data_IF_970075427549
#
_entry.id   IF_970075427549
#
_cell.length_a   1.000
_cell.length_b   1.000
_cell.length_c   1.000
_cell.angle_alpha   90.00
_cell.angle_beta   90.00
_cell.angle_gamma   90.00
#
_symmetry.space_group_name_H-M   'P 1'
#
loop_
_entity.id
_entity.type
_entity.pdbx_description
1 polymer ?
#
# COMPACT_ATOMS: atom_id res chain seq x y z
N UNK A 1 12.32 2.89 1.88
CA UNK A 1 10.81 3.44 1.75
C UNK A 1 10.68 4.64 2.75
N UNK A 2 10.50 6.33 1.95
CA UNK A 2 10.18 7.13 2.99
C UNK A 2 8.45 7.08 2.90
N UNK A 3 7.83 7.29 3.94
CA UNK A 3 6.60 7.55 4.77
C UNK A 3 6.33 9.00 4.56
N UNK A 4 5.34 9.27 3.72
CA UNK A 4 4.90 10.62 3.52
C UNK A 4 4.21 11.18 5.04
N UNK A 5 4.17 12.08 5.62
CA UNK A 5 3.11 12.28 6.75
C UNK A 5 2.20 13.11 6.12
N UNK A 6 0.68 12.93 7.19
CA UNK A 6 -0.35 14.05 7.38
C UNK A 6 0.42 15.40 7.75
N UNK A 7 0.03 16.52 6.95
CA UNK A 7 -0.21 17.73 7.05
C UNK A 7 -1.49 18.62 6.78
N UNK A 8 -2.77 18.34 7.86
CA UNK A 8 -2.95 19.76 8.58
C UNK A 8 -3.92 20.63 7.79
N UNK A 9 -4.72 21.17 8.07
CA UNK A 9 -5.83 22.22 7.80
C UNK A 9 -5.07 23.43 7.32
N UNK A 10 -5.76 24.02 6.41
CA UNK A 10 -5.65 25.71 6.79
C UNK A 10 -6.92 26.41 5.94
N UNK A 11 -7.61 26.64 6.85
CA UNK A 11 -9.05 27.53 6.52
C UNK A 11 -8.37 29.17 6.48
N UNK A 12 -8.33 29.79 5.43
CA UNK A 12 -7.48 31.05 4.63
C UNK A 12 -8.79 31.88 4.60
N UNK A 13 -9.29 32.66 5.45
CA UNK A 13 -9.96 34.24 4.78
C UNK A 13 -9.72 34.90 4.08
N UNK A 14 -10.46 35.74 3.62
CA UNK A 14 -10.49 36.59 2.22
C UNK A 14 -10.13 37.87 3.12
N UNK A 15 -8.97 38.85 2.31
CA UNK A 15 -9.33 40.07 2.62
C UNK A 15 -8.39 40.62 1.08
N UNK A 16 -9.59 41.47 1.09
CA UNK A 16 -9.14 42.51 -0.92
C UNK A 16 -8.26 43.87 0.23
N UNK A 17 -7.57 44.18 -0.88
CA UNK A 17 -6.78 45.69 -1.04
C UNK A 17 -6.27 45.59 -2.01
N UNK A 18 -6.94 46.23 -3.62
CA UNK A 18 -6.79 47.63 -4.03
C UNK A 18 -5.62 47.47 -5.44
N UNK A 19 -5.09 47.91 -6.75
CA UNK A 19 -4.74 48.63 -7.76
C UNK A 19 -3.58 48.09 -7.97
N UNK A 20 -3.74 48.13 -9.72
CA UNK A 20 -2.77 47.39 -11.05
C UNK A 20 -1.31 48.54 -10.93
N UNK A 21 -0.78 48.25 -11.98
CA UNK A 21 -0.78 48.30 -13.36
C UNK A 21 -0.45 47.11 -14.40
N UNK A 22 -0.90 47.58 -15.85
CA UNK A 22 -0.25 46.40 -16.72
C UNK A 22 0.76 46.93 -17.16
N UNK A 23 1.21 45.12 -17.51
CA UNK A 23 2.43 45.06 -18.06
C UNK A 23 2.67 44.32 -19.00
N UNK A 24 2.16 44.45 -20.66
CA UNK A 24 2.45 43.79 -21.34
C UNK A 24 3.26 43.17 -21.69
N UNK A 25 3.19 41.43 -21.94
CA UNK A 25 3.95 40.25 -22.29
C UNK A 25 3.39 39.54 -23.93
N UNK A 26 4.06 39.81 -24.33
CA UNK A 26 3.94 39.35 -26.07
C UNK A 26 3.18 38.12 -26.24
N UNK A 27 2.08 37.55 -26.46
CA UNK A 27 1.75 36.18 -27.40
C UNK A 27 3.19 35.68 -27.94
N UNK A 28 3.51 34.67 -27.37
CA UNK A 28 4.12 33.41 -28.06
C UNK A 28 3.19 32.53 -27.86
N UNK A 29 3.07 32.18 -28.81
CA UNK A 29 1.75 30.58 -29.29
C UNK A 29 2.68 29.74 -29.31
N UNK A 30 3.41 29.31 -27.97
CA UNK A 30 3.38 28.31 -28.05
C UNK A 30 2.78 26.52 -27.78
N UNK A 31 2.45 25.65 -28.87
CA UNK A 31 1.97 24.48 -28.97
C UNK A 31 1.49 23.74 -27.28
N UNK A 32 2.92 24.26 -26.72
CA UNK A 32 3.10 23.25 -25.18
C UNK A 32 1.97 23.98 -24.19
N UNK A 33 1.87 25.16 -24.60
CA UNK A 33 0.82 25.88 -23.43
C UNK A 33 -0.86 25.17 -23.23
N UNK A 34 -1.20 24.59 -24.07
CA UNK A 34 -2.31 23.62 -24.02
C UNK A 34 -2.17 22.57 -23.11
N UNK A 35 -1.54 21.83 -23.55
CA UNK A 35 -1.15 20.26 -22.90
C UNK A 35 -0.30 20.84 -21.54
N UNK A 36 0.03 21.44 -21.26
CA UNK A 36 0.34 21.79 -19.65
C UNK A 36 -0.97 22.54 -19.01
N UNK A 37 -1.58 22.94 -19.51
CA UNK A 37 -2.93 23.33 -18.67
C UNK A 37 -4.00 22.32 -18.67
N UNK A 38 -4.02 21.61 -19.95
CA UNK A 38 -4.72 20.50 -18.85
C UNK A 38 -4.76 19.66 -18.34
N UNK A 39 -3.10 19.26 -18.42
CA UNK A 39 -2.13 18.44 -17.23
C UNK A 39 -2.70 19.08 -16.25
N UNK A 40 -2.57 20.00 -15.26
CA UNK A 40 -3.10 20.67 -14.49
C UNK A 40 -4.39 20.65 -14.12
N UNK A 41 -5.07 20.77 -14.99
CA UNK A 41 -7.27 20.48 -14.86
C UNK A 41 -6.92 19.29 -14.44
N UNK A 42 -6.60 18.29 -15.20
CA UNK A 42 -6.33 16.58 -14.96
C UNK A 42 -6.02 16.87 -13.64
N UNK A 43 -5.50 17.02 -12.88
CA UNK A 43 -4.69 16.89 -11.49
C UNK A 43 -6.07 17.78 -10.49
N UNK A 44 -6.17 19.06 -10.80
CA UNK A 44 -6.75 19.33 -10.17
C UNK A 44 -8.75 18.99 -9.61
N UNK A 45 -8.86 18.02 -11.05
CA UNK A 45 -10.26 17.54 -10.81
C UNK A 45 -9.80 16.12 -9.79
N UNK A 46 -8.82 15.34 -9.85
CA UNK A 46 -9.04 14.11 -8.99
C UNK A 46 -8.59 14.33 -7.98
N UNK A 47 -7.75 15.95 -7.74
CA UNK A 47 -7.50 16.06 -6.31
C UNK A 47 -9.09 16.64 -5.45
N UNK A 48 -9.60 17.22 -6.46
CA UNK A 48 -11.19 17.80 -5.81
C UNK A 48 -11.95 16.40 -5.85
N UNK A 49 -11.81 15.59 -6.81
CA UNK A 49 -12.54 14.03 -6.30
C UNK A 49 -12.20 13.36 -5.58
N UNK A 50 -10.95 12.92 -5.25
CA UNK A 50 -10.86 12.74 -3.88
C UNK A 50 -10.95 13.27 -2.45
N UNK A 51 -10.86 14.89 -2.62
CA UNK A 51 -11.24 15.35 -1.30
C UNK A 51 -12.72 15.38 -1.16
N UNK A 52 -13.79 15.80 -2.07
CA UNK A 52 -14.74 15.32 -2.19
C UNK A 52 -15.76 14.32 -2.04
N UNK A 53 -14.82 13.02 -2.31
CA UNK A 53 -14.84 11.50 -2.02
C UNK A 53 -15.13 11.46 -0.84
N UNK A 54 -13.58 12.05 -0.16
CA UNK A 54 -13.42 11.55 1.46
C UNK A 54 -14.04 12.56 2.09
N UNK A 55 -14.62 13.85 2.06
CA UNK A 55 -15.38 14.24 2.67
C UNK A 55 -17.13 14.01 2.58
N UNK A 56 -17.58 13.78 1.38
CA UNK A 56 -18.93 12.31 1.25
C UNK A 56 -19.23 11.58 1.94
N UNK A 57 -17.72 10.78 2.06
CA UNK A 57 -18.10 9.61 2.67
C UNK A 57 -18.42 9.66 4.13
N UNK A 58 -17.82 11.06 4.57
CA UNK A 58 -17.86 11.30 5.83
C UNK A 58 -19.25 12.03 6.33
N UNK A 59 -20.02 12.64 5.51
CA UNK A 59 -21.06 13.55 5.50
C UNK A 59 -21.77 12.33 5.62
N UNK A 60 -22.05 10.94 4.59
CA UNK A 60 -23.00 10.02 4.88
C UNK A 60 -22.44 8.95 6.33
N UNK A 61 -21.56 8.98 6.70
CA UNK A 61 -21.95 8.05 8.25
C UNK A 61 -22.10 9.43 9.00
N UNK A 62 -22.01 10.59 9.13
CA UNK A 62 -22.93 11.19 9.96
C UNK A 62 -24.59 11.83 9.82
N UNK A 63 -24.64 11.11 8.40
CA UNK A 63 -26.15 10.98 8.44
C UNK A 63 -26.78 9.74 8.74
N UNK A 64 -25.82 9.08 8.46
CA UNK A 64 -26.51 7.53 9.36
C UNK A 64 -26.17 7.71 10.89
N UNK A 65 -25.32 8.42 11.65
CA UNK A 65 -25.47 8.77 12.74
C UNK A 65 -26.69 9.22 13.40
N UNK A 66 -26.82 10.80 12.44
CA UNK A 66 -27.69 11.32 13.12
C UNK A 66 -29.38 10.61 13.12
N UNK A 67 -29.61 9.88 11.88
CA UNK A 67 -30.51 9.11 11.39
C UNK A 67 -31.25 8.15 12.51
N UNK A 68 -29.98 7.33 13.06
CA UNK A 68 -30.29 6.53 13.95
C UNK A 68 -30.49 7.12 15.80
N UNK A 69 -29.65 7.94 15.62
CA UNK A 69 -30.11 8.66 16.84
C UNK A 69 -31.62 9.34 16.85
N UNK A 70 -31.93 9.91 15.88
CA UNK A 70 -33.59 10.70 15.83
C UNK A 70 -34.33 9.55 15.67
N UNK A 71 -34.40 8.50 15.57
CA UNK A 71 -35.22 6.93 15.42
C UNK A 71 -35.43 6.74 16.94
N UNK A 72 -33.72 6.72 17.15
CA UNK A 72 -33.67 6.21 18.86
C UNK A 72 -34.48 6.81 19.80
N UNK A 73 -34.80 8.42 19.21
CA UNK A 73 -35.38 9.24 20.55
C UNK A 73 -37.14 9.31 20.12
N UNK A 74 -37.39 8.43 18.90
CA UNK A 74 -38.92 8.22 18.83
C UNK A 74 -39.63 9.83 17.80
N UNK A 75 -38.11 10.58 17.12
CA UNK A 75 -38.35 11.31 16.63
C UNK A 75 -38.45 11.59 15.26
N UNK A 76 -38.27 10.50 14.59
CA UNK A 76 -38.17 10.15 12.99
C UNK A 76 -39.64 11.11 12.17
N UNK A 77 -40.79 10.69 12.60
CA UNK A 77 -41.88 11.13 11.82
C UNK A 77 -41.63 12.99 11.72
N UNK A 78 -41.26 13.11 12.78
CA UNK A 78 -40.79 14.94 13.17
C UNK A 78 -40.35 15.40 12.07
N UNK A 79 -38.96 14.92 12.17
CA UNK A 79 -37.33 14.94 11.35
C UNK A 79 -38.46 15.10 9.94
N UNK A 80 -39.16 13.98 9.33
CA UNK A 80 -39.57 13.78 8.08
C UNK A 80 -40.53 14.44 7.68
N UNK A 81 -41.62 15.49 8.52
CA UNK A 81 -41.82 16.69 8.41
C UNK A 81 -41.52 17.87 8.26
N UNK A 82 -40.25 18.10 8.99
CA UNK A 82 -39.69 19.27 9.17
C UNK A 82 -38.77 19.54 7.59
N UNK A 83 -39.38 20.56 6.96
CA UNK A 83 -39.18 21.26 5.55
C UNK A 83 -38.76 22.45 5.61
N UNK A 84 -38.00 22.79 6.42
CA UNK A 84 -37.48 24.04 6.65
C UNK A 84 -36.04 23.72 5.85
N UNK A 85 -35.13 24.71 5.46
CA UNK A 85 -34.15 24.68 5.05
C UNK A 85 -33.05 25.41 5.60
N UNK A 86 -31.54 24.54 5.27
CA UNK A 86 -30.81 24.77 6.59
C UNK A 86 -30.73 26.44 6.70
N UNK A 87 -30.60 26.66 8.23
CA UNK A 87 -30.11 28.06 8.54
C UNK A 87 -28.89 28.61 7.97
N UNK A 88 -28.13 27.66 8.31
CA UNK A 88 -26.64 27.86 8.38
C UNK A 88 -26.07 26.92 6.70
N UNK A 89 -26.26 27.21 5.74
CA UNK A 89 -25.65 26.87 4.84
C UNK A 89 -23.87 26.77 4.64
N UNK A 90 -22.29 26.16 5.00
CA UNK A 90 -21.05 26.23 4.41
C UNK A 90 -21.29 26.82 3.16
N UNK A 91 -20.90 28.22 2.69
CA UNK A 91 -20.95 28.99 1.30
C UNK A 91 -21.13 27.66 0.16
N UNK A 92 -21.99 27.17 -0.34
CA UNK A 92 -21.61 26.15 -1.33
C UNK A 92 -21.59 26.74 -2.67
N UNK A 93 -20.10 26.88 -2.72
CA UNK A 93 -18.95 27.15 -3.98
C UNK A 93 -19.27 25.54 -4.82
N UNK A 94 -19.91 26.36 -6.11
CA UNK A 94 -19.77 25.75 -7.21
C UNK A 94 -19.10 24.85 -8.17
N UNK A 95 -19.62 24.14 -8.69
CA UNK A 95 -18.07 22.97 -9.32
C UNK A 95 -17.00 23.41 -10.10
N UNK A 96 -18.11 24.73 -10.60
CA UNK A 96 -16.82 25.51 -11.81
C UNK A 96 -16.16 26.52 -10.80
N UNK A 97 -16.62 27.15 -9.81
CA UNK A 97 -15.52 28.00 -8.54
C UNK A 97 -14.93 27.18 -8.18
N UNK A 98 -15.53 26.31 -7.75
CA UNK A 98 -14.26 25.37 -6.63
C UNK A 98 -12.97 24.43 -7.81
N UNK A 99 -13.04 24.22 -9.00
CA UNK A 99 -12.21 23.76 -10.00
C UNK A 99 -11.24 25.45 -10.60
N UNK A 100 -11.64 26.05 -10.34
CA UNK A 100 -11.24 27.25 -10.38
C UNK A 100 -9.88 27.78 -9.42
N UNK A 101 -10.31 27.88 -8.50
CA UNK A 101 -9.48 27.60 -7.44
C UNK A 101 -8.52 26.63 -6.67
N UNK A 102 -9.25 25.37 -7.24
CA UNK A 102 -8.60 23.72 -7.44
C UNK A 102 -7.19 24.35 -8.44
N UNK A 103 -7.09 24.98 -9.51
CA UNK A 103 -6.74 24.57 -11.04
C UNK A 103 -5.49 25.98 -10.35
N UNK A 104 -5.68 26.88 -9.69
CA UNK A 104 -5.10 28.08 -9.26
C UNK A 104 -4.13 27.04 -8.01
N UNK A 105 -4.45 26.51 -7.44
CA UNK A 105 -3.87 25.47 -6.13
C UNK A 105 -2.40 25.02 -6.54
N UNK A 106 -2.74 24.11 -7.92
CA UNK A 106 -2.01 23.55 -9.20
C UNK A 106 -1.14 24.26 -9.18
N UNK A 107 -1.59 25.39 -10.05
CA UNK A 107 -0.57 26.44 -10.43
C UNK A 107 0.49 26.97 -9.59
N UNK A 108 0.40 26.82 -8.49
CA UNK A 108 0.80 27.66 -7.09
C UNK A 108 1.78 26.48 -6.59
N UNK A 109 2.18 25.08 -7.15
CA UNK A 109 2.42 23.80 -6.64
C UNK A 109 3.48 23.48 -7.92
N UNK A 110 3.36 24.40 -8.82
CA UNK A 110 4.65 24.12 -9.93
C UNK A 110 3.67 23.06 -11.14
N UNK A 111 4.59 23.39 -12.12
CA UNK A 111 4.69 22.88 -13.65
C UNK A 111 4.13 20.99 -13.59
N UNK A 112 3.11 20.74 -14.52
CA UNK A 112 2.74 19.50 -14.30
C UNK A 112 3.74 19.21 -15.72
N UNK A 113 4.28 17.69 -16.12
CA UNK A 113 5.11 17.12 -16.99
C UNK A 113 3.67 17.10 -18.90
N UNK A 114 4.66 18.00 -20.08
CA UNK A 114 3.20 17.49 -20.98
C UNK A 114 3.02 16.24 -21.30
N UNK A 115 1.84 16.15 -21.28
CA UNK A 115 1.14 14.64 -22.04
C UNK A 115 0.67 14.95 -23.18
N UNK A 116 0.45 14.04 -24.17
CA UNK A 116 -0.07 13.69 -25.13
C UNK A 116 -1.32 14.08 -25.69
N UNK A 117 -1.81 15.18 -25.78
CA UNK A 117 -2.79 16.15 -26.14
C UNK A 117 -4.56 15.86 -26.29
N UNK A 118 -4.22 14.59 -27.32
CA UNK A 118 -5.74 13.82 -27.76
C UNK A 118 -6.55 13.15 -26.43
N UNK A 119 -5.26 12.23 -25.87
CA UNK A 119 -5.70 11.46 -25.01
C UNK A 119 -6.44 12.10 -23.71
N UNK A 120 -5.52 13.36 -23.38
CA UNK A 120 -5.70 14.23 -22.37
C UNK A 120 -7.05 15.05 -21.74
N UNK A 121 -7.12 15.39 -23.48
CA UNK A 121 -8.71 15.91 -23.33
C UNK A 121 -9.84 15.01 -22.96
N UNK A 122 -9.58 14.02 -23.70
CA UNK A 122 -10.93 12.40 -23.09
C UNK A 122 -11.08 12.47 -21.52
N UNK A 123 -9.72 12.39 -20.87
CA UNK A 123 -9.58 12.00 -19.54
C UNK A 123 -9.61 13.49 -18.93
N UNK A 124 -9.99 14.52 -19.35
CA UNK A 124 -10.25 15.43 -18.55
C UNK A 124 -11.64 15.74 -18.16
N UNK A 125 -12.39 15.07 -19.85
CA UNK A 125 -13.78 15.17 -19.28
C UNK A 125 -14.45 14.81 -18.28
N UNK A 126 -13.82 12.71 -18.94
CA UNK A 126 -14.38 11.90 -17.81
C UNK A 126 -13.97 12.18 -16.48
N UNK A 127 -13.09 12.95 -16.03
CA UNK A 127 -12.74 13.26 -14.95
C UNK A 127 -13.54 14.38 -14.25
N UNK A 128 -13.55 15.48 -14.92
CA UNK A 128 -14.77 16.26 -15.23
C UNK A 128 -16.29 15.91 -14.45
N UNK A 129 -16.89 15.12 -15.02
CA UNK A 129 -18.16 14.71 -14.99
C UNK A 129 -18.18 13.98 -13.92
N UNK A 130 -16.75 13.20 -13.69
CA UNK A 130 -16.96 12.35 -12.02
C UNK A 130 -17.01 13.02 -11.19
N UNK A 131 -15.83 14.05 -11.27
CA UNK A 131 -15.56 15.13 -9.92
C UNK A 131 -17.01 15.64 -9.67
N UNK A 132 -17.50 16.39 -10.89
CA UNK A 132 -18.80 17.24 -10.88
C UNK A 132 -20.12 16.46 -10.08
N UNK A 133 -20.51 15.06 -10.37
CA UNK A 133 -21.17 14.17 -9.39
C UNK A 133 -20.71 13.61 -8.39
N UNK A 134 -19.88 13.71 -8.16
CA UNK A 134 -19.29 13.47 -6.56
C UNK A 134 -19.59 14.75 -6.01
N UNK A 135 -18.96 16.14 -6.66
CA UNK A 135 -19.19 17.58 -5.91
C UNK A 135 -20.39 17.62 -5.43
N UNK A 136 -21.66 17.51 -6.54
CA UNK A 136 -22.92 17.26 -6.14
C UNK A 136 -23.69 16.35 -5.31
N UNK A 137 -23.21 15.22 -4.92
CA UNK A 137 -23.45 14.23 -4.19
C UNK A 137 -23.08 14.85 -2.72
N UNK A 138 -21.64 15.49 -2.70
CA UNK A 138 -20.68 15.98 -1.23
C UNK A 138 -22.13 17.16 -1.19
N UNK A 139 -22.42 18.12 -1.77
CA UNK A 139 -22.96 19.32 -1.47
C UNK A 139 -24.36 18.87 -0.82
N UNK A 140 -25.09 17.84 -1.20
CA UNK A 140 -26.57 17.50 -1.03
C UNK A 140 -26.49 16.43 0.17
N UNK A 141 -25.40 15.90 0.81
CA UNK A 141 -25.05 15.45 1.91
C UNK A 141 -24.93 16.17 3.11
N UNK A 142 -23.45 17.65 2.81
CA UNK A 142 -23.82 18.26 3.64
C UNK A 142 -25.04 19.40 3.85
N UNK A 143 -26.17 19.74 3.05
CA UNK A 143 -27.58 20.16 2.92
C UNK A 143 -28.22 18.86 3.78
N UNK A 144 -28.42 18.24 3.51
CA UNK A 144 -28.79 16.97 4.64
C UNK A 144 -28.25 17.15 5.99
N UNK A 145 -27.15 16.96 6.81
CA UNK A 145 -26.45 16.85 7.68
C UNK A 145 -26.33 18.61 8.54
N UNK A 146 -26.72 19.64 7.28
CA UNK A 146 -27.19 21.05 8.12
C UNK A 146 -28.30 20.64 8.27
N UNK A 147 -30.09 20.02 7.26
CA UNK A 147 -30.63 20.44 8.15
C UNK A 147 -30.90 19.40 9.66
N UNK A 148 -30.52 18.43 9.54
CA UNK A 148 -30.55 17.45 10.71
C UNK A 148 -29.91 18.07 11.96
N UNK A 149 -29.09 19.23 11.66
CA UNK A 149 -28.44 20.01 12.73
C UNK A 149 -29.29 20.88 13.66
N UNK A 150 -29.88 21.26 12.32
CA UNK A 150 -31.31 22.54 12.72
C UNK A 150 -32.12 22.05 13.57
N UNK A 151 -32.86 20.77 12.73
CA UNK A 151 -33.55 20.03 13.47
C UNK A 151 -33.58 19.68 14.58
N UNK A 152 -32.06 19.11 14.91
CA UNK A 152 -31.79 18.71 16.42
C UNK A 152 -31.51 19.72 17.56
N UNK A 153 -31.36 20.89 16.99
CA UNK A 153 -31.16 22.01 17.75
C UNK A 153 -32.99 22.89 17.77
N UNK A 154 -33.25 22.87 17.02
CA UNK A 154 -35.03 23.27 17.19
C UNK A 154 -35.82 22.34 18.27
N UNK A 155 -34.72 21.28 18.59
CA UNK A 155 -35.64 20.26 19.50
C UNK A 155 -35.18 20.14 20.50
N UNK A 156 -33.63 20.89 21.06
CA UNK A 156 -33.28 21.32 22.37
C UNK A 156 -32.66 19.75 22.23
N UNK A 157 -32.52 18.81 21.16
CA UNK A 157 -31.52 17.71 21.28
C UNK A 157 -30.05 17.12 20.60
N UNK A 158 -29.70 18.43 20.21
CA UNK A 158 -28.44 18.65 19.45
C UNK A 158 -27.35 17.95 20.69
N UNK A 159 -26.57 18.73 21.26
CA UNK A 159 -26.09 18.47 22.62
C UNK A 159 -26.04 16.82 23.47
N UNK A 160 -27.31 16.34 23.34
CA UNK A 160 -28.01 14.84 23.48
C UNK A 160 -26.92 13.93 22.46
N UNK A 161 -27.67 14.32 21.49
CA UNK A 161 -26.53 14.19 20.10
C UNK A 161 -25.54 13.70 20.54
N UNK A 162 -24.26 14.99 20.49
CA UNK A 162 -22.96 15.14 20.57
C UNK A 162 -22.55 14.50 21.64
N UNK A 163 -22.91 13.91 22.74
CA UNK A 163 -23.24 13.18 23.70
C UNK A 163 -22.96 11.28 23.22
N UNK A 164 -24.46 11.09 23.05
CA UNK A 164 -24.68 10.03 22.44
C UNK A 164 -23.66 9.55 21.04
N UNK A 165 -23.18 10.71 20.02
CA UNK A 165 -22.31 10.45 19.18
C UNK A 165 -20.93 9.92 19.93
N UNK A 166 -20.33 10.40 20.63
CA UNK A 166 -19.09 10.69 21.55
C UNK A 166 -19.50 9.11 22.27
N UNK A 167 -20.23 8.56 22.76
CA UNK A 167 -21.20 7.64 23.21
C UNK A 167 -20.23 6.31 22.62
N UNK A 168 -20.74 5.87 21.28
CA UNK A 168 -20.77 5.31 20.23
C UNK A 168 -19.52 4.99 19.51
N UNK A 169 -18.79 6.66 19.52
CA UNK A 169 -17.99 6.45 18.92
C UNK A 169 -16.46 5.50 19.99
N UNK A 170 -16.55 6.03 21.54
CA UNK A 170 -15.68 5.21 22.33
C UNK A 170 -16.30 3.72 22.16
N UNK A 171 -17.42 2.90 22.30
CA UNK A 171 -17.79 1.80 22.38
C UNK A 171 -17.47 1.13 20.39
N UNK A 172 -17.33 1.76 19.54
CA UNK A 172 -16.92 1.29 18.40
C UNK A 172 -14.84 1.14 18.48
N UNK A 173 -14.43 2.10 19.07
CA UNK A 173 -13.02 1.94 19.54
C UNK A 173 -12.61 0.72 19.98
N UNK A 174 -13.50 0.64 21.41
CA UNK A 174 -13.40 -0.34 22.50
C UNK A 174 -13.66 -1.70 21.69
N UNK A 175 -14.65 -1.94 20.67
CA UNK A 175 -15.15 -3.07 19.69
C UNK A 175 -13.32 -3.12 18.85
N UNK A 176 -13.29 -2.22 18.21
CA UNK A 176 -12.02 -2.78 17.20
C UNK A 176 -10.83 -2.83 17.99
N UNK A 177 -10.31 -2.42 19.32
CA UNK A 177 -9.25 -2.76 19.74
C UNK A 177 -9.35 -4.86 20.59
N UNK A 178 -10.68 -5.15 20.76
CA UNK A 178 -10.88 -6.32 21.42
C UNK A 178 -10.89 -6.88 20.46
N UNK A 179 -11.01 -6.76 19.34
CA UNK A 179 -10.97 -7.78 17.71
C UNK A 179 -9.62 -7.48 17.30
N UNK A 180 -8.95 -6.75 17.41
CA UNK A 180 -7.84 -6.40 16.99
C UNK A 180 -7.11 -7.85 18.05
N UNK A 181 -7.21 -6.98 19.64
CA UNK A 181 -6.73 -8.41 20.78
C UNK A 181 -6.43 -9.76 20.22
N UNK A 182 -8.26 -10.10 19.59
CA UNK A 182 -8.52 -11.63 19.52
C UNK A 182 -7.73 -12.01 18.18
N UNK A 183 -7.33 -11.24 17.05
CA UNK A 183 -6.98 -11.43 16.09
C UNK A 183 -5.48 -12.12 16.34
N UNK A 184 -5.27 -11.06 17.41
CA UNK A 184 -3.48 -10.94 17.71
C UNK A 184 -2.94 -12.38 18.23
N UNK A 185 -4.11 -12.79 19.34
CA UNK A 185 -3.70 -14.01 19.70
C UNK A 185 -3.82 -15.17 18.73
N UNK A 186 -4.72 -15.15 18.31
CA UNK A 186 -5.10 -16.15 17.10
C UNK A 186 -4.05 -16.52 16.48
N UNK A 187 -3.44 -15.30 16.13
CA UNK A 187 -2.37 -15.30 14.95
C UNK A 187 -1.13 -16.00 15.44
N UNK A 188 -0.85 -14.96 16.96
CA UNK A 188 0.34 -16.13 17.70
C UNK A 188 0.35 -17.36 17.96
N UNK A 189 -0.44 -18.10 18.29
CA UNK A 189 -1.49 -19.20 18.93
C UNK A 189 -1.26 -20.05 17.00
N UNK A 190 -1.28 -19.32 16.07
CA UNK A 190 -1.06 -20.21 14.72
C UNK A 190 0.30 -20.24 14.05
N UNK A 191 1.42 -18.97 15.05
CA UNK A 191 2.51 -19.36 14.39
C UNK A 191 3.63 -19.75 15.50
N UNK A 192 2.85 -20.22 17.04
CA UNK A 192 3.72 -20.76 17.87
C UNK A 192 3.17 -22.92 16.74
N UNK A 193 1.88 -22.60 16.76
CA UNK A 193 1.96 -24.50 15.86
C UNK A 193 2.93 -24.40 14.74
N UNK A 194 3.14 -23.60 13.68
CA UNK A 194 4.14 -22.79 12.73
C UNK A 194 5.22 -23.63 12.72
N UNK A 195 5.48 -23.16 14.38
CA UNK A 195 6.86 -22.91 14.71
C UNK A 195 6.90 -24.41 15.44
N UNK A 196 6.69 -25.31 15.79
CA UNK A 196 6.68 -26.36 16.92
C UNK A 196 6.73 -27.51 15.40
N UNK A 197 6.04 -27.21 14.71
CA UNK A 197 6.00 -27.77 13.12
C UNK A 197 7.47 -28.10 12.59
N UNK A 198 7.74 -26.72 12.27
CA UNK A 198 8.98 -26.73 11.89
C UNK A 198 10.27 -27.06 12.69
N UNK A 199 10.26 -27.48 13.99
CA UNK A 199 11.11 -27.55 14.64
C UNK A 199 11.04 -29.03 14.73
N UNK A 200 9.64 -30.17 14.81
CA UNK A 200 10.00 -31.44 14.14
C UNK A 200 10.23 -32.00 13.29
N UNK A 201 9.87 -31.13 11.90
CA UNK A 201 10.39 -31.24 10.68
C UNK A 201 12.24 -31.25 10.72
N UNK A 202 13.11 -29.95 11.69
CA UNK A 202 14.11 -30.04 11.30
C UNK A 202 14.69 -30.76 12.26
N UNK A 203 13.82 -31.21 13.38
CA UNK A 203 14.98 -32.63 13.90
C UNK A 203 14.61 -33.77 13.30
N UNK A 204 13.34 -34.07 12.69
CA UNK A 204 13.52 -35.01 11.72
C UNK A 204 14.63 -35.40 10.92
N UNK A 205 14.45 -33.85 9.89
CA UNK A 205 15.29 -34.07 8.99
C UNK A 205 16.82 -34.18 9.76
N UNK A 206 17.53 -33.76 10.62
CA UNK A 206 18.85 -33.56 11.25
C UNK A 206 19.26 -35.13 11.57
N UNK A 207 18.20 -35.88 11.96
CA UNK A 207 17.96 -37.28 12.66
C UNK A 207 19.02 -37.78 10.91
N UNK A 208 18.09 -37.89 10.29
CA UNK A 208 18.27 -38.67 9.17
C UNK A 208 19.50 -38.38 8.36
N UNK A 209 20.30 -37.01 8.29
CA UNK A 209 21.73 -36.82 8.11
C UNK A 209 22.38 -37.40 8.90
N UNK A 210 22.62 -37.17 10.25
CA UNK A 210 22.99 -37.90 11.16
C UNK A 210 23.39 -39.02 10.59
N UNK A 211 22.30 -39.94 10.41
CA UNK A 211 22.89 -41.49 9.71
C UNK A 211 23.11 -41.55 8.82
N UNK A 212 22.80 -41.04 8.07
CA UNK A 212 23.04 -40.74 6.51
C UNK A 212 24.81 -40.87 6.80
N UNK A 213 25.58 -39.13 7.65
CA UNK A 213 26.46 -39.09 7.93
C UNK A 213 27.36 -40.16 8.40
N UNK A 214 26.59 -41.11 9.46
CA UNK A 214 27.06 -42.15 10.61
C UNK A 214 27.47 -43.39 9.24
N UNK A 215 26.70 -43.62 8.14
CA UNK A 215 27.33 -44.53 7.25
C UNK A 215 27.81 -44.37 6.49
N UNK A 216 28.10 -42.68 6.13
CA UNK A 216 29.41 -42.36 5.31
C UNK A 216 30.51 -42.80 5.88
N UNK A 217 31.01 -42.06 7.18
CA UNK A 217 31.75 -42.42 8.08
C UNK A 217 32.04 -44.06 7.89
N UNK A 218 31.40 -44.75 8.26
CA UNK A 218 31.51 -46.02 8.15
C UNK A 218 32.10 -46.99 6.71
N UNK A 219 31.70 -46.65 5.95
CA UNK A 219 32.18 -46.51 4.56
C UNK A 219 33.42 -46.00 4.00
N UNK A 220 33.82 -44.99 4.65
CA UNK A 220 35.15 -44.04 4.40
C UNK A 220 36.08 -45.12 5.44
N UNK A 221 35.65 -45.20 6.68
CA UNK A 221 36.71 -46.21 7.23
C UNK A 221 37.20 -47.47 6.74
N UNK A 222 36.13 -48.49 6.02
CA UNK A 222 36.36 -49.45 5.40
C UNK A 222 36.91 -49.37 3.82
N UNK A 223 37.22 -48.35 2.86
CA UNK A 223 38.01 -47.65 2.18
C UNK A 223 39.13 -47.69 2.78
N UNK A 224 39.28 -46.71 3.84
CA UNK A 224 40.52 -46.60 4.21
C UNK A 224 41.40 -47.62 4.92
N UNK A 225 40.77 -48.87 5.35
CA UNK A 225 41.73 -49.69 5.62
C UNK A 225 41.60 -50.87 4.51
N UNK A 226 40.89 -50.90 3.46
CA UNK A 226 41.39 -51.40 2.10
C UNK A 226 42.73 -50.71 1.16
N UNK A 227 42.60 -49.35 1.58
CA UNK A 227 44.03 -48.54 0.62
C UNK A 227 45.09 -48.79 1.49
N UNK A 228 44.94 -48.75 2.74
CA UNK A 228 46.28 -49.47 3.58
C UNK A 228 46.53 -50.63 3.28
N UNK A 229 45.59 -51.10 3.38
CA UNK A 229 46.09 -53.18 3.07
C UNK A 229 46.79 -53.06 1.81
N UNK A 230 46.16 -51.91 0.74
CA UNK A 230 46.70 -52.38 -0.88
C UNK A 230 48.32 -52.00 -0.83
N UNK A 231 48.09 -50.70 0.00
CA UNK A 231 49.68 -50.20 -0.48
C UNK A 231 50.78 -50.73 0.64
N UNK A 232 50.22 -51.68 2.06
CA UNK A 232 50.96 -52.18 2.54
C UNK A 232 51.57 -53.64 1.68
N UNK A 233 50.59 -53.95 0.78
CA UNK A 233 50.93 -55.18 0.13
C UNK A 233 51.75 -54.79 -1.28
N UNK A 234 51.28 -53.33 -1.77
CA UNK A 234 52.37 -52.86 -2.79
C UNK A 234 53.73 -52.53 -2.14
N UNK A 235 54.10 -52.12 -0.94
CA UNK A 235 55.16 -51.71 -0.43
C UNK A 235 55.92 -52.83 -0.01
N UNK A 236 55.34 -53.92 0.11
CA UNK A 236 55.93 -55.81 0.54
C UNK A 236 55.98 -56.19 -0.59
N UNK A 237 55.68 -56.22 -1.92
CA UNK A 237 56.34 -56.27 -3.25
C UNK A 237 56.94 -55.48 -3.52
N UNK A 238 57.16 -54.67 -3.98
CA UNK A 238 58.11 -53.38 -3.98
C UNK A 238 59.89 -53.73 -3.44
N UNK A 239 59.61 -54.08 -1.88
CA UNK A 239 60.60 -54.02 -1.16
C UNK A 239 60.86 -55.90 -1.68
N UNK A 240 60.11 -56.84 -1.79
CA UNK A 240 60.40 -57.76 -2.19
C UNK A 240 61.69 -57.67 -3.66
N UNK A 241 61.03 -56.57 -4.65
CA UNK A 241 61.80 -57.06 -5.64
C UNK A 241 62.93 -55.94 -5.89
N UNK A 242 62.72 -54.86 -4.68
CA UNK A 242 64.00 -54.36 -4.62
C UNK A 242 65.09 -54.57 -4.80
N UNK A 243 65.79 -55.89 -4.34
CA UNK A 243 66.82 -56.16 -4.45
C UNK A 243 67.00 -57.35 -5.22
N UNK A 244 66.05 -57.74 -6.10
CA UNK A 244 66.61 -59.20 -6.84
C UNK A 244 66.88 -58.89 -8.63
N UNK A 245 67.54 -58.55 -8.33
CA UNK A 245 68.60 -59.02 -10.07
C UNK A 245 68.28 -58.42 -11.40
N UNK A 246 69.32 -57.80 -11.97
CA UNK A 246 69.14 -57.66 -12.86
C UNK A 246 69.70 -58.87 -14.16
N UNK A 247 69.20 -58.63 -15.30
CA UNK A 247 69.76 -59.62 -16.62
C UNK A 247 68.58 -59.19 -17.53
N UNK A 248 69.13 -57.93 -18.54
CA UNK A 248 70.12 -58.31 -19.87
C UNK A 248 69.35 -59.07 -21.05
N UNK A 249 68.04 -58.70 -21.56
CA UNK A 249 68.01 -58.56 -23.14
C UNK A 249 68.00 -57.36 -23.49
N UNK A 250 68.52 -56.17 -24.42
CA UNK A 250 68.93 -56.56 -25.25
C UNK A 250 68.42 -56.49 -26.64
N UNK A 251 68.31 -55.39 -26.98
CA UNK A 251 67.74 -54.90 -27.99
C UNK A 251 66.23 -55.16 -29.32
N UNK A 252 66.33 -53.69 -29.82
CA UNK A 252 65.15 -53.84 -31.09
C UNK A 252 63.42 -53.71 -30.61
N UNK A 253 63.49 -52.59 -31.39
CA UNK A 253 61.62 -52.23 -31.72
C UNK A 253 61.06 -51.88 -30.59
N UNK A 254 61.02 -50.23 -31.48
CA UNK A 254 59.76 -49.82 -31.39
C UNK A 254 58.59 -50.02 -30.99
N UNK A 255 58.34 -48.20 -30.96
CA UNK A 255 56.99 -47.72 -31.58
C UNK A 255 55.34 -48.20 -30.84
N UNK A 256 54.55 -47.03 -31.45
CA UNK A 256 53.12 -47.40 -30.53
C UNK A 256 53.17 -47.07 -29.44
N UNK A 257 53.10 -45.47 -28.89
CA UNK A 257 51.98 -44.62 -29.31
C UNK A 257 50.76 -44.64 -28.55
N UNK A 258 50.07 -43.57 -28.40
CA UNK A 258 48.67 -43.12 -27.81
C UNK A 258 48.98 -43.34 -26.38
N UNK A 259 48.15 -42.25 -26.09
CA UNK A 259 47.35 -40.95 -26.43
C UNK A 259 46.14 -40.94 -25.58
N UNK A 260 45.77 -39.66 -24.88
CA UNK A 260 44.43 -38.88 -24.07
C UNK A 260 44.22 -39.63 -22.69
N UNK A 261 43.88 -38.75 -21.38
CA UNK A 261 42.77 -37.61 -22.15
C UNK A 261 41.84 -37.83 -20.95
N UNK A 262 41.25 -36.93 -20.30
CA UNK A 262 40.25 -36.17 -19.38
C UNK A 262 40.92 -36.78 -18.04
#
# INVERSE_FOLDING_TARGET
MPVRALIFSLLAVLTCTAHAPASQLSASSNPSSGATNLAMQLRALETMNSTAGDSLAKSKERIEQMTEFIKSKGMWDAWEAYTAPPEHMPQAMSFEEALKVAVHHEQAMGSAEGANSAELNRQVKAYTDLARSTWEDYQGAMKTVARMSDFLNANDSFDDYHQWAGEMQQQKHEEMMASAKKNAEENAQKQQALKEEADRNSKAAWAKIEEQHQQALKTAWQHHKFNSNQQLKYDKYAMKYKHGYWNNYGDGYGDCGYGYGW
#
